data_IF_735445450733
#
_entry.id   IF_735445450733
#
_cell.length_a   1.000
_cell.length_b   1.000
_cell.length_c   1.000
_cell.angle_alpha   90.00
_cell.angle_beta   90.00
_cell.angle_gamma   90.00
#
_symmetry.space_group_name_H-M   'P 1'
#
loop_
_entity.id
_entity.type
_entity.pdbx_description
1 polymer ?
#
# COMPACT_ATOMS: atom_id res chain seq x y z
N UNK A 1 2.29 -15.38 7.01
CA UNK A 1 1.94 -14.05 6.33
C UNK A 1 3.12 -13.36 5.20
N UNK A 2 2.73 -13.63 3.56
CA UNK A 2 3.64 -12.99 2.93
C UNK A 2 4.54 -11.41 3.08
N UNK A 3 3.54 -10.68 3.64
CA UNK A 3 3.85 -9.75 3.80
C UNK A 3 4.79 -9.55 5.09
N UNK A 4 4.58 -9.81 5.95
CA UNK A 4 5.42 -9.98 7.22
C UNK A 4 7.09 -10.57 6.82
N UNK A 5 7.10 -11.79 6.14
CA UNK A 5 7.92 -12.14 5.21
C UNK A 5 8.74 -11.31 4.19
N UNK A 6 8.40 -10.54 3.31
CA UNK A 6 8.45 -9.56 2.50
C UNK A 6 9.30 -8.11 3.00
N UNK A 7 8.55 -7.52 4.22
CA UNK A 7 9.17 -6.90 4.81
C UNK A 7 10.67 -7.42 5.48
N UNK A 8 11.21 -8.43 6.28
CA UNK A 8 11.45 -8.96 6.97
C UNK A 8 12.97 -9.20 6.50
N UNK A 9 12.92 -10.01 4.91
CA UNK A 9 13.71 -10.39 4.35
C UNK A 9 13.99 -9.85 2.88
N UNK A 10 13.46 -9.15 2.61
CA UNK A 10 13.57 -7.82 1.25
C UNK A 10 13.53 -6.39 1.45
N UNK A 11 12.56 -6.18 2.86
CA UNK A 11 12.67 -4.72 2.82
C UNK A 11 11.84 -4.23 2.33
N UNK A 12 10.69 -4.44 2.10
CA UNK A 12 9.59 -3.82 1.36
C UNK A 12 8.84 -2.99 2.31
N UNK A 13 9.10 -1.58 2.25
CA UNK A 13 8.41 -0.37 2.69
C UNK A 13 7.45 0.14 2.27
N UNK A 14 7.09 -0.27 0.95
CA UNK A 14 6.45 0.87 -0.21
C UNK A 14 5.61 -0.08 -0.95
N UNK A 15 4.29 0.26 -0.76
CA UNK A 15 3.18 -0.01 -1.82
C UNK A 15 2.18 0.35 -2.42
N UNK A 16 1.26 0.11 -3.38
CA UNK A 16 0.27 0.76 -3.74
C UNK A 16 -0.81 -0.32 -3.81
N UNK A 17 -1.90 0.36 -3.36
CA UNK A 17 -3.24 -0.51 -3.17
C UNK A 17 -4.75 0.60 -3.89
N UNK A 18 -5.66 0.01 -4.53
CA UNK A 18 -6.62 0.02 -5.10
C UNK A 18 -7.55 0.60 -3.86
N UNK A 19 -7.78 2.45 -4.52
CA UNK A 19 -8.48 2.86 -2.74
C UNK A 19 -9.99 2.49 -3.02
N UNK A 20 -10.91 1.79 -4.32
CA UNK A 20 -12.13 1.26 -3.88
C UNK A 20 -11.72 -0.23 -3.18
N UNK A 21 -10.74 -0.64 -3.41
CA UNK A 21 -10.57 -1.94 -1.96
C UNK A 21 -10.50 -1.49 -0.16
N UNK A 22 -11.50 -0.91 0.65
CA UNK A 22 -11.01 -0.83 1.74
C UNK A 22 -10.67 -1.35 2.56
N UNK A 23 -10.93 -2.68 2.52
CA UNK A 23 -10.48 -3.94 3.58
C UNK A 23 -8.91 -3.79 3.44
N UNK A 24 -8.08 -4.08 2.34
CA UNK A 24 -6.83 -4.15 1.85
C UNK A 24 -5.87 -2.35 2.31
N UNK A 25 -6.92 -1.58 1.93
CA UNK A 25 -6.23 -0.58 3.06
C UNK A 25 -5.47 -0.33 4.25
N UNK A 26 -7.73 -0.75 5.31
CA UNK A 26 -7.41 -1.53 6.27
C UNK A 26 -6.04 -2.47 7.35
N UNK A 27 -5.95 -3.23 6.07
CA UNK A 27 -5.23 -4.75 6.63
C UNK A 27 -3.52 -4.10 6.46
N UNK A 28 -3.42 -2.78 5.39
CA UNK A 28 -1.99 -2.43 5.54
C UNK A 28 -2.04 -1.18 6.77
N UNK A 29 -2.77 -0.73 6.59
CA UNK A 29 -2.81 0.52 7.75
C UNK A 29 -3.02 -0.36 9.31
N UNK A 30 -3.07 -1.29 9.33
CA UNK A 30 -2.77 -2.08 10.27
C UNK A 30 -1.55 -2.97 10.35
N UNK A 31 -0.98 -3.26 9.56
CA UNK A 31 0.63 -3.79 9.38
C UNK A 31 1.24 -2.28 9.39
N UNK A 32 1.17 -1.25 9.76
CA UNK A 32 1.76 0.09 10.17
C UNK A 32 2.24 0.57 8.86
N UNK A 33 1.37 0.41 7.62
CA UNK A 33 1.39 1.43 6.36
C UNK A 33 0.62 2.72 6.36
N UNK A 34 1.18 3.85 6.35
CA UNK A 34 0.49 5.30 6.02
C UNK A 34 0.63 5.50 4.30
N UNK A 35 -0.64 6.23 4.26
CA UNK A 35 -0.62 6.41 2.88
C UNK A 35 -0.21 8.08 2.87
N UNK A 36 0.79 8.28 1.42
CA UNK A 36 1.08 9.24 1.72
C UNK A 36 1.52 10.02 0.09
N UNK A 37 0.36 9.49 -1.27
CA UNK A 37 0.11 9.77 -2.32
C UNK A 37 -1.31 9.14 -2.33
N UNK A 38 -1.97 9.46 -3.54
CA UNK A 38 -3.56 9.81 -4.33
C UNK A 38 -3.05 10.06 -5.56
N UNK A 39 -3.36 8.95 -6.52
CA UNK A 39 -3.40 8.79 -7.90
C UNK A 39 -4.75 8.72 -8.33
N UNK A 40 -5.15 9.26 -9.38
CA UNK A 40 -6.73 9.51 -10.19
C UNK A 40 -6.94 8.06 -10.64
N UNK A 41 -5.82 7.93 -11.42
CA UNK A 41 -5.57 6.80 -12.23
C UNK A 41 -4.42 5.46 -11.88
N UNK A 42 -4.93 4.49 -12.67
CA UNK A 42 -3.54 3.55 -12.29
C UNK A 42 -2.24 3.97 -13.26
N UNK A 43 -1.31 3.17 -13.53
CA UNK A 43 -0.19 3.40 -14.18
C UNK A 43 -0.56 3.35 -15.60
N UNK A 44 -1.44 2.31 -15.99
CA UNK A 44 -2.15 2.49 -17.43
C UNK A 44 -2.97 3.28 -17.68
N UNK A 45 -3.40 4.40 -16.84
CA UNK A 45 -4.27 5.57 -17.29
C UNK A 45 -5.91 5.37 -16.88
N UNK A 46 -5.96 3.72 -16.41
CA UNK A 46 -7.51 3.52 -15.96
C UNK A 46 -7.75 4.68 -14.86
N UNK A 47 -9.14 4.56 -14.88
CA UNK A 47 -9.90 5.11 -13.55
C UNK A 47 -10.21 4.40 -12.37
N UNK A 48 -8.83 3.67 -12.03
CA UNK A 48 -8.59 3.05 -10.64
C UNK A 48 -7.68 3.99 -9.91
N UNK A 49 -8.07 4.84 -8.72
CA UNK A 49 -7.35 5.20 -8.10
C UNK A 49 -6.45 4.58 -6.92
N UNK A 50 -5.22 4.80 -7.33
CA UNK A 50 -4.16 4.25 -6.36
C UNK A 50 -3.61 5.04 -5.17
N UNK A 51 -3.70 4.70 -4.14
CA UNK A 51 -2.93 5.30 -2.62
C UNK A 51 -2.00 4.44 -2.56
N UNK A 52 -0.46 5.91 -2.57
CA UNK A 52 0.72 4.83 -2.22
C UNK A 52 0.91 5.43 -1.00
N UNK A 53 1.93 3.73 -0.49
CA UNK A 53 1.84 3.85 1.00
C UNK A 53 2.94 3.11 1.47
N UNK A 54 3.62 3.57 3.04
CA UNK A 54 5.10 3.95 3.02
C UNK A 54 4.82 3.36 4.52
N UNK A 55 5.50 2.70 5.26
CA UNK A 55 6.08 1.97 6.42
C UNK A 55 6.69 2.66 7.05
N UNK A 56 5.74 3.02 8.24
CA UNK A 56 6.61 3.85 9.21
C UNK A 56 7.60 3.29 9.74
N UNK A 57 8.88 2.93 9.18
CA UNK A 57 10.20 2.26 10.55
C UNK A 57 10.04 3.28 11.94
N UNK A 58 9.91 2.64 12.93
CA UNK A 58 10.48 2.74 14.36
C UNK A 58 11.48 2.55 14.32
#
# INVERSE_FOLDING_TARGET
MLLKYGIENFGINDLAVNEQNPLAKEFYEHMGFIVYKRTETDEQGNPYPLLYMKRKQI
#
